data_IF_756428479817
#
_entry.id   IF_756428479817
#
_cell.length_a   1.000
_cell.length_b   1.000
_cell.length_c   1.000
_cell.angle_alpha   90.00
_cell.angle_beta   90.00
_cell.angle_gamma   90.00
#
_symmetry.space_group_name_H-M   'P 1'
#
loop_
_entity.id
_entity.type
_entity.pdbx_description
1 polymer ?
#
# COMPACT_ATOMS: atom_id res chain seq x y z
N UNK A 1 -2.34 -18.28 -7.04
CA UNK A 1 -3.30 -18.62 -5.62
C UNK A 1 -3.79 -18.04 -4.76
N UNK A 2 -2.96 -16.65 -4.72
CA UNK A 2 -3.68 -15.80 -3.47
C UNK A 2 -5.09 -14.85 -4.17
N UNK A 3 -5.09 -14.52 -5.30
CA UNK A 3 -6.38 -13.94 -5.85
C UNK A 3 -7.36 -14.42 -5.41
N UNK A 4 -7.44 -15.93 -5.29
CA UNK A 4 -8.74 -16.70 -5.19
C UNK A 4 -8.85 -16.48 -3.98
N UNK A 5 -8.26 -17.09 -3.09
CA UNK A 5 -8.39 -16.82 -1.55
C UNK A 5 -8.74 -15.40 -0.92
N UNK A 6 -8.37 -14.52 -1.80
CA UNK A 6 -8.68 -13.34 -1.36
C UNK A 6 -10.05 -12.48 -1.47
N UNK A 7 -10.02 -13.09 -2.57
CA UNK A 7 -11.94 -13.28 -3.20
C UNK A 7 -12.68 -13.73 -2.30
N UNK A 8 -12.73 -15.06 -1.61
CA UNK A 8 -13.48 -15.58 -0.63
C UNK A 8 -13.43 -14.76 0.47
N UNK A 9 -12.32 -14.18 0.83
CA UNK A 9 -12.19 -13.28 2.12
C UNK A 9 -13.36 -12.45 2.00
N UNK A 10 -13.97 -11.61 0.84
CA UNK A 10 -14.50 -10.55 0.51
C UNK A 10 -15.50 -10.36 1.28
N UNK A 11 -16.46 -12.41 0.90
CA UNK A 11 -17.46 -12.28 1.22
C UNK A 11 -17.87 -12.19 2.66
N UNK A 12 -16.95 -12.40 3.26
CA UNK A 12 -16.74 -12.59 5.09
C UNK A 12 -16.68 -10.93 5.88
N UNK A 13 -16.16 -9.87 4.99
CA UNK A 13 -15.52 -8.65 5.81
C UNK A 13 -17.07 -7.73 5.57
N UNK A 14 -17.21 -6.90 6.34
CA UNK A 14 -18.31 -5.90 6.73
C UNK A 14 -18.87 -5.13 5.70
N UNK A 15 -17.27 -4.41 4.64
CA UNK A 15 -16.96 -3.89 3.93
C UNK A 15 -16.60 -4.15 2.46
N UNK A 16 -17.20 -5.07 1.95
CA UNK A 16 -16.32 -5.23 0.84
C UNK A 16 -15.67 -4.60 -0.78
N UNK A 17 -16.13 -4.05 -0.66
CA UNK A 17 -16.35 -2.42 -1.61
C UNK A 17 -15.16 -1.99 -1.50
N UNK A 18 -14.53 -1.94 -0.16
CA UNK A 18 -13.18 -1.16 0.25
C UNK A 18 -12.04 -2.13 -0.72
N UNK A 19 -11.90 -3.09 -1.11
CA UNK A 19 -11.14 -4.09 -1.51
C UNK A 19 -11.25 -4.73 -2.89
N UNK A 20 -12.46 -3.90 -3.75
CA UNK A 20 -12.33 -4.67 -5.01
C UNK A 20 -12.12 -3.42 -6.07
N UNK A 21 -10.93 -2.64 -5.68
CA UNK A 21 -10.47 -1.69 -6.96
C UNK A 21 -11.29 -1.28 -8.24
N UNK A 22 -12.76 -1.34 -7.89
CA UNK A 22 -13.30 -1.25 -9.35
C UNK A 22 -14.03 0.39 -9.02
N UNK A 23 -13.10 1.70 -9.01
CA UNK A 23 -13.57 2.88 -8.79
C UNK A 23 -13.18 3.42 -10.17
N UNK A 24 -14.21 4.11 -11.08
CA UNK A 24 -14.34 4.74 -11.78
C UNK A 24 -13.14 5.16 -12.80
N UNK A 25 -12.59 6.01 -11.91
CA UNK A 25 -10.57 6.72 -12.11
C UNK A 25 -9.83 5.98 -11.62
N UNK A 26 -10.17 4.39 -12.13
CA UNK A 26 -8.72 3.97 -11.63
C UNK A 26 -8.22 3.20 -12.57
N UNK A 27 -6.88 4.33 -12.34
CA UNK A 27 -5.82 3.86 -13.77
C UNK A 27 -5.37 1.90 -13.83
N UNK A 28 -5.15 1.36 -14.73
CA UNK A 28 -5.25 0.03 -14.41
C UNK A 28 -3.82 -0.18 -15.67
N UNK A 29 -2.25 -0.07 -15.52
CA UNK A 29 -1.20 -0.45 -16.26
C UNK A 29 -0.83 -1.52 -16.16
N UNK A 30 -0.26 -2.13 -16.72
CA UNK A 30 0.17 -3.56 -16.78
C UNK A 30 1.66 -2.82 -16.37
N UNK A 31 1.52 -3.88 -15.43
CA UNK A 31 3.34 -3.85 -14.33
C UNK A 31 4.63 -4.18 -16.00
N UNK A 32 3.94 -4.89 -16.39
CA UNK A 32 5.11 -5.51 -17.24
C UNK A 32 5.77 -4.47 -18.32
N UNK A 33 4.73 -3.33 -18.72
CA UNK A 33 5.11 -2.82 -19.80
C UNK A 33 5.64 -1.30 -19.29
N UNK A 34 5.81 -1.39 -18.32
CA UNK A 34 6.14 0.10 -17.71
C UNK A 34 7.91 -0.08 -17.11
N UNK A 35 8.88 1.02 -17.00
CA UNK A 35 9.69 0.79 -16.29
C UNK A 35 9.98 0.91 -14.80
N UNK A 36 8.73 1.96 -14.12
CA UNK A 36 8.87 1.88 -12.79
C UNK A 36 7.52 1.58 -12.27
N UNK A 37 7.31 0.81 -11.23
CA UNK A 37 5.72 0.81 -10.39
C UNK A 37 6.20 0.89 -9.08
N UNK A 38 5.10 2.16 -8.63
CA UNK A 38 5.11 2.42 -7.50
C UNK A 38 3.71 2.01 -6.68
N UNK A 39 4.09 2.30 -5.66
CA UNK A 39 2.77 1.73 -4.17
C UNK A 39 2.87 3.01 -3.71
N UNK A 40 1.44 3.74 -3.72
CA UNK A 40 1.47 4.85 -3.06
C UNK A 40 0.24 4.29 -1.57
N UNK A 41 0.91 3.93 -0.32
CA UNK A 41 0.41 3.91 1.00
C UNK A 41 0.04 4.87 1.69
N UNK A 42 -1.11 4.99 2.04
CA UNK A 42 -1.70 5.30 3.21
C UNK A 42 -2.19 4.70 4.19
N UNK A 43 -1.42 4.30 5.25
CA UNK A 43 -1.87 3.87 6.41
C UNK A 43 -2.84 4.03 7.17
N UNK A 44 -3.78 4.26 6.77
CA UNK A 44 -5.31 4.63 7.53
C UNK A 44 -6.41 3.82 6.49
N UNK A 45 -7.50 4.07 7.20
CA UNK A 45 -9.00 3.05 6.01
C UNK A 45 -8.77 4.03 4.63
N UNK A 46 -9.54 2.87 4.07
CA UNK A 46 -9.99 3.17 2.71
C UNK A 46 -10.94 4.88 2.72
N UNK A 47 -11.81 4.85 3.59
CA UNK A 47 -12.35 5.95 3.64
C UNK A 47 -11.79 7.25 3.70
N UNK A 48 -10.49 7.39 4.29
CA UNK A 48 -10.15 8.64 4.80
C UNK A 48 -8.84 8.80 3.80
N UNK A 49 -8.35 7.48 2.97
CA UNK A 49 -7.35 7.64 2.22
C UNK A 49 -7.58 8.29 1.14
N UNK A 50 -9.13 7.67 0.67
CA UNK A 50 -9.39 8.10 -0.77
C UNK A 50 -9.79 9.65 -1.01
N UNK A 51 -10.59 10.09 0.17
CA UNK A 51 -10.63 11.23 0.22
C UNK A 51 -9.49 12.22 0.55
N UNK A 52 -7.74 11.80 0.76
CA UNK A 52 -7.13 12.88 1.06
C UNK A 52 -6.56 13.03 -0.70
N UNK A 53 -6.49 14.67 -0.68
CA UNK A 53 -6.03 15.40 -2.18
C UNK A 53 -4.34 14.72 -2.35
N UNK A 54 -3.77 15.05 -1.28
CA UNK A 54 -2.17 14.76 -1.51
C UNK A 54 -1.77 13.50 -2.46
N UNK A 55 -2.34 12.45 -1.28
CA UNK A 55 -2.65 11.36 -2.39
C UNK A 55 -3.22 10.84 -4.20
N UNK A 56 -4.39 11.80 -4.20
CA UNK A 56 -5.30 11.74 -5.49
C UNK A 56 -4.05 12.54 -6.70
N UNK A 57 -3.65 13.58 -6.03
CA UNK A 57 -2.61 14.53 -6.92
C UNK A 57 -1.22 13.68 -7.41
N UNK A 58 -0.50 12.72 -6.42
CA UNK A 58 0.16 11.96 -6.50
C UNK A 58 0.22 10.91 -7.34
N UNK A 59 -1.00 10.33 -7.07
CA UNK A 59 -1.88 9.14 -8.09
C UNK A 59 -1.88 9.72 -9.38
N UNK A 60 -2.47 11.15 -9.78
CA UNK A 60 -2.31 11.62 -11.31
C UNK A 60 -1.24 11.92 -11.55
N UNK A 61 -0.07 12.61 -10.82
CA UNK A 61 0.82 12.99 -11.35
C UNK A 61 2.14 11.90 -11.68
N UNK A 62 1.56 10.38 -11.54
CA UNK A 62 2.90 9.20 -11.15
C UNK A 62 2.19 8.79 -12.66
N UNK A 63 0.70 8.52 -12.57
CA UNK A 63 0.45 7.58 -13.50
C UNK A 63 0.18 8.81 -14.57
N UNK A 64 0.06 9.70 -15.02
CA UNK A 64 0.35 10.73 -16.01
C UNK A 64 1.67 10.08 -16.98
N UNK A 65 2.28 9.77 -16.30
CA UNK A 65 3.80 9.34 -17.15
C UNK A 65 3.50 8.21 -17.43
N UNK A 66 3.80 7.72 -19.05
CA UNK A 66 3.72 6.27 -19.59
C UNK A 66 4.22 5.40 -19.00
N UNK A 67 5.31 5.59 -18.54
CA UNK A 67 6.57 4.53 -17.81
C UNK A 67 6.17 4.38 -16.44
N UNK A 68 5.45 4.82 -16.21
CA UNK A 68 5.04 4.62 -14.47
C UNK A 68 3.70 3.64 -14.31
N UNK A 69 3.44 3.19 -13.20
CA UNK A 69 2.52 2.51 -13.01
C UNK A 69 2.24 2.22 -11.43
N UNK A 70 1.34 3.75 -10.96
CA UNK A 70 1.33 4.01 -9.53
C UNK A 70 -0.11 3.01 -9.16
N UNK A 71 -0.18 2.72 -7.82
CA UNK A 71 -1.11 1.82 -7.40
C UNK A 71 -1.21 1.98 -5.86
N UNK A 72 -2.58 2.31 -5.45
CA UNK A 72 -2.84 2.47 -4.25
C UNK A 72 -3.24 1.50 -3.49
N UNK A 73 -3.27 1.29 -1.81
CA UNK A 73 -2.46 1.03 -0.68
C UNK A 73 -3.35 1.25 0.53
N UNK A 74 -4.23 1.21 0.95
CA UNK A 74 -4.94 1.41 2.04
C UNK A 74 -5.08 0.53 3.58
N UNK A 75 -5.00 0.79 4.59
CA UNK A 75 -4.81 0.21 5.98
C UNK A 75 -6.19 -1.22 5.71
N UNK A 76 -6.10 -2.39 5.67
CA UNK A 76 -7.39 -2.81 5.74
C UNK A 76 -7.83 -2.77 7.17
N UNK A 77 -9.16 -2.58 7.40
CA UNK A 77 -10.29 -2.74 8.24
C UNK A 77 -9.76 -4.30 9.23
N UNK A 78 -10.28 -4.03 10.52
CA UNK A 78 -9.52 -4.99 11.65
C UNK A 78 -10.53 -6.31 11.47
N UNK A 79 -11.63 -6.52 10.69
CA UNK A 79 -12.25 -7.71 10.02
C UNK A 79 -11.13 -8.23 9.17
N UNK A 80 -10.90 -7.41 8.13
CA UNK A 80 -10.24 -7.90 6.71
C UNK A 80 -8.89 -8.64 6.91
N UNK A 81 -7.74 -7.53 8.02
CA UNK A 81 -6.82 -6.97 8.98
C UNK A 81 -6.85 -9.06 9.37
N UNK A 82 -7.66 -9.52 10.31
CA UNK A 82 -7.62 -10.81 11.30
C UNK A 82 -7.67 -12.14 10.07
N UNK A 83 -8.34 -11.91 8.84
CA UNK A 83 -8.59 -12.85 7.93
C UNK A 83 -6.99 -13.03 7.05
N UNK A 84 -6.82 -11.79 6.74
CA UNK A 84 -5.26 -11.44 6.21
C UNK A 84 -4.33 -12.58 7.01
N UNK A 85 -4.36 -12.27 8.38
CA UNK A 85 -3.55 -13.13 9.50
C UNK A 85 -3.58 -14.31 9.63
N UNK A 86 -4.78 -14.49 9.75
CA UNK A 86 -5.11 -15.97 9.96
C UNK A 86 -4.99 -17.21 8.51
N UNK A 87 -5.28 -16.47 7.12
CA UNK A 87 -5.19 -17.22 5.77
C UNK A 87 -3.36 -16.83 5.78
N UNK A 88 -2.90 -16.22 6.23
CA UNK A 88 -1.02 -15.30 5.30
C UNK A 88 -1.02 -15.41 3.93
N UNK A 89 -2.53 -14.62 4.01
CA UNK A 89 -2.46 -13.87 2.54
C UNK A 89 -2.23 -12.40 2.63
N UNK A 90 -1.10 -11.84 1.99
CA UNK A 90 -0.51 -10.22 1.59
C UNK A 90 -1.39 -9.62 1.61
N UNK A 91 -1.43 -8.12 2.14
CA UNK A 91 -2.11 -7.05 1.27
C UNK A 91 -1.90 -6.81 0.20
N UNK A 92 -3.15 -6.13 -0.68
CA UNK A 92 -2.79 -6.26 -2.17
C UNK A 92 -3.53 -4.86 -2.56
N UNK A 93 -2.75 -4.20 -3.66
CA UNK A 93 -2.90 -3.04 -4.12
C UNK A 93 -4.87 -3.19 -4.28
N UNK A 94 -5.09 -1.99 -4.94
CA UNK A 94 -6.40 -1.26 -5.28
C UNK A 94 -6.22 -1.97 -6.41
N UNK A 95 -5.56 -1.59 -7.40
CA UNK A 95 -5.34 -1.49 -8.99
C UNK A 95 -5.84 -2.77 -9.21
N UNK A 96 -4.58 -3.15 -9.76
CA UNK A 96 -4.41 -4.82 -9.80
C UNK A 96 -3.98 -5.88 -9.29
N UNK A 97 -4.46 -5.52 -7.83
CA UNK A 97 -4.54 -6.83 -7.01
C UNK A 97 -3.10 -6.99 -6.90
N UNK A 98 -1.74 -6.38 -6.44
CA UNK A 98 -0.46 -7.24 -6.34
C UNK A 98 -0.18 -6.71 -5.41
N UNK A 99 0.79 -7.66 -4.75
CA UNK A 99 1.56 -7.69 -3.37
C UNK A 99 2.58 -6.39 -3.03
N UNK A 100 3.04 -5.80 -2.05
CA UNK A 100 3.23 -4.74 -1.93
C UNK A 100 4.63 -4.54 -1.94
N UNK A 101 5.48 -5.68 -1.77
CA UNK A 101 6.95 -6.46 -1.78
C UNK A 101 6.99 -6.38 -3.40
N UNK A 102 6.42 -6.58 -4.32
CA UNK A 102 6.69 -6.58 -5.72
C UNK A 102 6.56 -5.19 -6.09
N UNK A 103 6.17 -4.23 -5.72
CA UNK A 103 6.74 -2.69 -6.52
C UNK A 103 8.07 -2.42 -6.48
N UNK A 104 8.43 -1.48 -6.93
CA UNK A 104 10.00 -1.00 -6.66
C UNK A 104 10.22 0.30 -5.72
N UNK A 105 9.10 0.80 -6.06
CA UNK A 105 9.23 1.98 -4.81
C UNK A 105 7.76 2.17 -3.72
N UNK A 106 8.23 2.13 -2.46
CA UNK A 106 6.76 2.28 -1.51
C UNK A 106 7.00 3.23 -1.11
N UNK A 107 6.04 4.25 -1.33
CA UNK A 107 6.20 5.41 -0.88
C UNK A 107 4.72 5.67 0.22
N UNK A 108 4.95 5.85 1.30
CA UNK A 108 4.19 6.29 2.86
C UNK A 108 3.58 7.52 3.03
N UNK A 109 2.45 7.67 2.96
CA UNK A 109 2.04 8.69 3.28
C UNK A 109 2.28 9.20 5.15
N UNK A 110 3.07 10.21 5.71
CA UNK A 110 3.20 10.42 6.94
C UNK A 110 2.17 11.50 7.15
N UNK A 111 0.93 11.56 7.51
CA UNK A 111 0.35 12.50 8.40
C UNK A 111 0.22 12.83 9.67
N UNK A 112 0.15 11.65 10.70
CA UNK A 112 0.20 12.64 11.92
C UNK A 112 0.77 10.65 12.33
N UNK A 113 0.86 11.33 13.63
CA UNK A 113 2.20 9.97 14.57
C UNK A 113 1.22 8.75 14.93
N UNK A 114 -0.01 8.94 14.97
CA UNK A 114 -0.81 8.12 15.21
C UNK A 114 -0.89 6.85 14.53
N UNK A 115 -0.20 7.20 13.10
CA UNK A 115 -0.48 6.14 12.19
C UNK A 115 0.89 5.20 12.20
N UNK A 116 1.60 5.56 12.97
CA UNK A 116 3.15 4.83 12.30
C UNK A 116 3.09 3.54 13.20
N UNK A 117 2.19 3.06 13.50
CA UNK A 117 1.97 1.47 14.08
C UNK A 117 1.16 0.73 12.77
N UNK A 118 0.28 1.86 12.30
CA UNK A 118 -0.40 0.89 11.05
C UNK A 118 0.39 0.75 9.50
N UNK A 119 1.80 1.36 9.85
CA UNK A 119 3.16 1.15 8.99
C UNK A 119 3.69 -0.17 8.89
N UNK A 120 4.05 -0.57 10.39
CA UNK A 120 4.69 -1.30 11.00
C UNK A 120 3.38 -2.82 10.58
N UNK A 121 2.07 -2.58 10.71
CA UNK A 121 1.21 -3.51 10.40
C UNK A 121 0.87 -4.07 9.11
N UNK A 122 1.23 -3.01 7.71
CA UNK A 122 1.03 -3.07 6.66
C UNK A 122 2.58 -3.93 6.03
N UNK A 123 3.61 -3.54 6.73
CA UNK A 123 4.86 -4.24 5.96
C UNK A 123 4.74 -5.14 6.63
N UNK A 124 4.46 -5.73 8.05
CA UNK A 124 3.85 -7.11 8.59
C UNK A 124 3.32 -7.96 7.62
N UNK A 125 1.79 -7.40 7.16
CA UNK A 125 1.01 -7.99 6.24
C UNK A 125 1.52 -8.26 5.55
N UNK A 126 2.68 -7.43 5.06
CA UNK A 126 2.96 -7.79 3.40
C UNK A 126 4.30 -8.56 3.08
N UNK A 127 5.22 -8.76 4.40
CA UNK A 127 5.88 -10.12 4.59
C UNK A 127 7.07 -9.18 4.08
N UNK A 128 7.35 -7.81 4.71
CA UNK A 128 8.56 -6.97 4.71
C UNK A 128 9.56 -6.34 5.59
N UNK A 129 10.50 -7.32 5.90
CA UNK A 129 11.30 -6.43 7.01
C UNK A 129 10.72 -5.45 7.75
N UNK A 130 10.67 -4.98 8.96
CA UNK A 130 10.79 -3.99 9.55
C UNK A 130 11.50 -2.81 8.88
N UNK A 131 13.10 -3.36 9.39
CA UNK A 131 14.29 -2.06 9.39
C UNK A 131 14.87 -2.50 8.54
N UNK A 132 15.30 -1.42 8.21
CA UNK A 132 15.56 -0.85 6.07
C UNK A 132 16.96 -1.68 5.97
N UNK A 133 17.90 -1.92 7.00
CA UNK A 133 18.85 -2.78 7.10
C UNK A 133 18.93 -3.98 7.18
N UNK A 134 17.96 -4.66 7.17
CA UNK A 134 17.29 -6.22 6.90
C UNK A 134 16.93 -6.17 6.05
N UNK A 135 16.67 -5.21 5.07
CA UNK A 135 16.24 -5.51 3.20
C UNK A 135 17.28 -5.69 2.60
N UNK A 136 17.58 -6.75 1.79
CA UNK A 136 18.35 -6.55 0.83
C UNK A 136 17.64 -6.08 -0.59
N UNK A 137 18.45 -6.09 -1.66
CA UNK A 137 18.30 -5.65 -3.00
C UNK A 137 17.10 -6.03 -3.53
N UNK A 138 16.50 -7.36 -3.00
CA UNK A 138 15.22 -7.93 -2.91
C UNK A 138 13.92 -7.08 -3.15
N UNK A 139 13.78 -6.13 -2.35
CA UNK A 139 12.80 -5.67 -1.78
C UNK A 139 12.82 -3.76 -2.24
N UNK A 140 11.44 -4.03 -2.54
CA UNK A 140 11.39 -2.51 -2.92
C UNK A 140 11.79 -0.96 -1.78
N UNK A 141 12.07 -0.39 -2.27
CA UNK A 141 12.53 1.55 -1.77
C UNK A 141 11.62 1.65 -0.98
N UNK A 142 11.75 2.11 0.01
CA UNK A 142 10.78 2.19 1.32
C UNK A 142 11.10 3.93 1.27
N UNK A 143 9.99 4.71 0.83
CA UNK A 143 10.37 6.17 1.09
C UNK A 143 9.03 6.52 1.82
N UNK A 144 9.30 7.75 2.62
CA UNK A 144 7.97 8.77 3.55
C UNK A 144 7.59 10.24 3.10
N UNK A 145 7.14 10.28 2.92
CA UNK A 145 6.15 11.76 2.89
C UNK A 145 5.06 12.72 3.50
N UNK A 146 5.20 13.81 3.86
CA UNK A 146 3.91 14.21 4.35
C UNK A 146 4.35 15.74 5.84
N UNK A 147 3.77 15.87 6.67
CA UNK A 147 3.92 16.83 7.52
C UNK A 147 5.11 16.20 8.32
N UNK A 148 4.97 14.57 9.05
CA UNK A 148 5.70 14.14 9.93
C UNK A 148 6.50 13.59 9.47
N UNK A 149 7.37 13.98 8.04
CA UNK A 149 8.29 13.92 7.98
C UNK A 149 9.93 14.81 8.49
N UNK A 150 9.10 16.05 9.04
CA UNK A 150 9.71 16.99 9.62
C UNK A 150 10.40 16.58 10.78
N UNK A 151 9.84 15.29 11.13
CA UNK A 151 10.66 14.81 12.54
C UNK A 151 10.56 13.15 12.19
N UNK A 152 11.72 12.90 11.49
CA UNK A 152 11.83 11.27 10.83
C UNK A 152 12.41 10.31 12.14
N UNK A 153 13.17 10.98 12.70
CA UNK A 153 13.06 9.98 13.90
C UNK A 153 12.42 8.54 14.70
N UNK A 154 11.04 8.68 14.79
CA UNK A 154 10.65 7.95 15.34
C UNK A 154 10.43 6.54 14.15
N UNK A 155 10.83 6.98 13.05
CA UNK A 155 10.06 5.87 11.58
C UNK A 155 11.60 5.87 11.08
N UNK A 156 13.16 6.51 11.62
CA UNK A 156 14.27 6.56 10.70
C UNK A 156 14.62 4.85 10.05
N UNK A 157 14.63 3.98 11.20
CA UNK A 157 15.03 2.68 11.14
C UNK A 157 14.10 2.17 9.98
N UNK A 158 13.27 2.56 9.65
CA UNK A 158 12.34 1.52 8.78
C UNK A 158 12.03 2.08 7.46
N UNK A 159 12.85 3.21 7.12
CA UNK A 159 12.67 3.97 5.75
C UNK A 159 14.24 3.86 5.02
N UNK A 160 14.34 3.65 3.93
CA UNK A 160 15.51 3.79 3.56
C UNK A 160 16.19 5.02 2.48
#
# INVERSE_FOLDING_TARGET
MHKKNYQDILALVQTPTRYTGNEINSIKKDPDKVDLTFALVFPDLYEIGTSHFGLQILYSILNSQKNIAAERFFMPAPDMEAYLLEKQIPCLSMESQRQLKNFDIIGISLLYELNFTNILAMLSLSKIPFYSREREDAFPLIIGGGPCAFNPEPLADFFD
#
